data_IF_418498264584
#
_entry.id   IF_418498264584
#
_cell.length_a   1.000
_cell.length_b   1.000
_cell.length_c   1.000
_cell.angle_alpha   90.00
_cell.angle_beta   90.00
_cell.angle_gamma   90.00
#
_symmetry.space_group_name_H-M   'P 1'
#
loop_
_entity.id
_entity.type
_entity.pdbx_description
1 polymer ?
#
# COMPACT_ATOMS: atom_id res chain seq x y z
N UNK A 1 -25.15 -31.41 23.78
CA UNK A 1 -26.35 -31.37 22.82
C UNK A 1 -26.18 -29.87 22.77
N UNK A 2 -26.30 -29.45 21.34
CA UNK A 2 -25.88 -27.56 21.04
C UNK A 2 -27.13 -28.34 19.95
N UNK A 3 -28.44 -27.18 20.38
CA UNK A 3 -29.15 -26.85 19.12
C UNK A 3 -28.62 -26.27 18.05
N UNK A 4 -27.92 -26.40 16.78
CA UNK A 4 -27.88 -25.81 15.43
C UNK A 4 -29.28 -25.50 15.34
N UNK A 5 -29.05 -24.19 15.21
CA UNK A 5 -30.17 -23.14 14.16
C UNK A 5 -29.78 -23.30 13.08
N UNK A 6 -30.41 -23.28 12.31
CA UNK A 6 -30.91 -23.20 10.91
C UNK A 6 -31.17 -22.04 10.37
N UNK A 7 -30.20 -21.10 10.63
CA UNK A 7 -30.32 -19.54 9.98
C UNK A 7 -28.94 -19.03 9.41
N UNK A 8 -28.29 -19.89 8.94
CA UNK A 8 -26.94 -19.50 7.93
C UNK A 8 -27.01 -19.77 6.90
N UNK A 9 -28.12 -20.12 5.82
CA UNK A 9 -28.45 -20.20 4.83
C UNK A 9 -29.24 -19.52 3.97
N UNK A 10 -29.98 -18.76 4.98
CA UNK A 10 -30.77 -17.51 4.11
C UNK A 10 -30.09 -16.08 4.34
N UNK A 11 -28.86 -15.98 5.31
CA UNK A 11 -27.91 -14.81 5.37
C UNK A 11 -27.12 -14.68 4.02
N UNK A 12 -26.80 -15.54 3.29
CA UNK A 12 -25.68 -15.66 2.02
C UNK A 12 -26.54 -15.02 0.84
N UNK A 13 -27.94 -15.43 0.61
CA UNK A 13 -28.92 -15.31 -0.28
C UNK A 13 -29.46 -13.49 -0.30
N UNK A 14 -29.18 -13.25 0.81
CA UNK A 14 -30.14 -11.22 0.60
C UNK A 14 -29.51 -10.34 0.88
N UNK A 15 -28.02 -10.66 0.91
CA UNK A 15 -27.22 -9.17 0.26
C UNK A 15 -26.39 -8.66 -0.99
N UNK A 16 -27.31 -8.88 -1.85
CA UNK A 16 -27.34 -8.50 -3.20
C UNK A 16 -26.93 -6.72 -3.43
N UNK A 17 -27.94 -5.69 -2.62
CA UNK A 17 -28.21 -4.98 -2.99
C UNK A 17 -28.15 -3.96 -1.31
N UNK A 18 -27.20 -3.55 -1.31
CA UNK A 18 -26.47 -2.15 -0.49
C UNK A 18 -25.57 -1.31 -1.11
N UNK A 19 -25.57 -0.96 -1.93
CA UNK A 19 -24.77 0.27 -2.27
C UNK A 19 -25.69 1.30 -1.55
N UNK A 20 -24.66 2.01 -0.05
CA UNK A 20 -25.05 3.29 -0.02
C UNK A 20 -23.69 3.83 0.41
N UNK A 21 -23.67 5.08 0.45
CA UNK A 21 -22.28 6.29 0.46
C UNK A 21 -21.76 6.25 1.67
N UNK A 22 -20.78 6.37 2.65
CA UNK A 22 -20.43 6.80 3.68
C UNK A 22 -20.57 8.08 3.58
N UNK A 23 -21.36 8.63 3.78
CA UNK A 23 -21.22 10.14 4.56
C UNK A 23 -20.42 10.41 5.35
N UNK A 24 -19.07 11.17 5.13
CA UNK A 24 -17.98 12.01 5.84
C UNK A 24 -18.52 13.09 6.66
N UNK A 25 -18.95 13.22 7.71
CA UNK A 25 -19.04 14.20 8.71
C UNK A 25 -17.72 15.47 8.55
N UNK A 26 -18.31 16.17 7.98
CA UNK A 26 -18.03 17.43 7.35
C UNK A 26 -17.42 18.35 9.21
N UNK A 27 -16.39 18.07 9.60
CA UNK A 27 -15.64 19.05 10.49
C UNK A 27 -15.23 20.64 10.07
N UNK A 28 -16.28 21.33 10.44
CA UNK A 28 -15.60 22.97 9.72
C UNK A 28 -15.12 23.48 10.50
N UNK A 29 -13.59 23.41 10.42
CA UNK A 29 -12.94 24.69 11.42
C UNK A 29 -12.36 25.64 10.22
N UNK A 30 -13.09 27.14 10.93
CA UNK A 30 -12.23 28.21 10.78
C UNK A 30 -10.92 28.55 10.11
N UNK A 31 -10.91 28.66 9.10
CA UNK A 31 -9.56 29.51 8.73
C UNK A 31 -9.46 30.88 9.26
N UNK A 32 -8.61 31.37 10.43
CA UNK A 32 -7.78 32.19 10.16
C UNK A 32 -6.65 32.23 10.05
N UNK A 33 -6.62 33.15 8.96
CA UNK A 33 -5.13 33.58 7.97
C UNK A 33 -4.48 34.19 9.02
N UNK A 34 -2.95 34.04 8.38
CA UNK A 34 -1.93 35.25 8.34
C UNK A 34 -0.73 34.33 8.11
N UNK A 35 -0.09 35.34 7.01
CA UNK A 35 1.48 35.66 6.38
C UNK A 35 2.10 34.41 5.92
N UNK A 36 2.32 34.52 4.48
CA UNK A 36 3.39 34.71 3.77
C UNK A 36 4.71 35.05 4.78
N UNK A 37 5.91 33.53 4.04
CA UNK A 37 7.01 34.18 4.26
C UNK A 37 7.74 33.66 3.06
N UNK A 38 8.50 34.22 2.39
CA UNK A 38 8.99 33.86 1.34
C UNK A 38 10.42 32.93 1.76
N UNK A 39 10.95 31.88 1.05
CA UNK A 39 12.41 31.17 0.93
C UNK A 39 13.28 32.40 -0.23
N UNK A 40 13.82 32.69 0.74
CA UNK A 40 14.94 33.05 -0.18
C UNK A 40 16.55 31.76 -0.19
N UNK A 41 16.36 31.75 -1.37
CA UNK A 41 18.21 30.19 -1.15
C UNK A 41 19.42 31.08 -0.79
N UNK A 42 19.74 31.48 0.30
CA UNK A 42 21.39 31.88 0.44
C UNK A 42 22.10 30.40 0.53
N UNK A 43 22.81 30.50 -0.87
CA UNK A 43 23.96 29.53 -1.19
C UNK A 43 25.06 30.17 -0.23
N UNK A 44 25.17 30.10 0.84
CA UNK A 44 26.80 30.37 1.59
C UNK A 44 27.89 28.96 1.40
N UNK A 45 28.44 29.10 0.27
CA UNK A 45 29.79 28.32 -0.31
C UNK A 45 30.82 28.77 1.28
N UNK A 46 31.60 27.66 2.24
CA UNK A 46 32.31 28.16 3.07
C UNK A 46 33.59 27.02 2.60
N UNK A 47 34.57 27.07 2.35
CA UNK A 47 35.86 26.59 1.84
C UNK A 47 36.26 25.63 3.23
N UNK A 48 36.21 24.81 3.20
CA UNK A 48 37.64 24.02 4.19
C UNK A 48 36.92 23.40 5.18
N UNK A 49 37.38 21.45 4.94
CA UNK A 49 37.39 20.56 6.00
C UNK A 49 37.06 19.51 5.39
N UNK A 50 38.43 19.05 5.24
CA UNK A 50 38.82 17.26 4.82
C UNK A 50 37.89 16.36 5.46
N UNK A 51 37.04 15.84 4.30
CA UNK A 51 36.32 14.27 4.76
C UNK A 51 37.18 13.79 4.40
N UNK A 52 37.75 12.61 5.21
CA UNK A 52 38.24 11.37 5.32
C UNK A 52 37.72 10.06 4.33
N UNK A 53 37.61 9.99 3.12
CA UNK A 53 36.97 8.86 2.77
C UNK A 53 37.00 7.84 3.72
N UNK A 54 35.77 6.67 4.27
CA UNK A 54 35.35 5.57 4.17
C UNK A 54 34.14 5.55 4.30
N UNK A 55 33.48 4.36 3.82
CA UNK A 55 31.78 3.98 3.64
C UNK A 55 31.16 4.54 2.43
N UNK A 56 31.77 4.17 1.24
CA UNK A 56 30.41 4.49 0.31
C UNK A 56 31.05 3.11 -0.68
N UNK A 57 30.70 2.36 -0.25
CA UNK A 57 31.05 0.70 -0.77
C UNK A 57 29.41 0.14 -0.44
N UNK A 58 28.33 -0.39 -1.02
CA UNK A 58 28.23 -0.85 -2.41
C UNK A 58 26.70 -0.10 -3.12
N UNK A 59 26.29 -0.28 -4.41
CA UNK A 59 25.09 -0.47 -5.14
C UNK A 59 25.17 0.81 -5.94
N UNK A 60 26.34 0.61 -6.59
CA UNK A 60 26.38 1.15 -8.26
C UNK A 60 27.28 0.25 -8.82
N UNK A 61 26.52 -0.51 -9.10
CA UNK A 61 26.22 -1.68 -10.52
C UNK A 61 25.10 -1.91 -11.17
N UNK A 62 24.60 -1.50 -12.93
CA UNK A 62 23.40 -1.57 -14.07
C UNK A 62 23.15 0.27 -13.79
N UNK A 63 23.79 0.95 -14.47
CA UNK A 63 23.09 2.08 -15.35
C UNK A 63 24.49 2.29 -15.98
N UNK A 64 25.01 1.31 -16.87
CA UNK A 64 25.37 1.53 -18.22
C UNK A 64 25.09 0.79 -19.35
N UNK A 65 24.78 1.07 -20.37
CA UNK A 65 24.23 0.65 -21.64
C UNK A 65 22.93 1.02 -21.90
N UNK A 66 22.60 1.91 -22.29
CA UNK A 66 21.92 2.84 -22.87
C UNK A 66 22.52 4.05 -23.74
N UNK A 67 23.51 3.96 -24.78
CA UNK A 67 23.79 4.37 -25.83
C UNK A 67 23.14 4.18 -26.90
N UNK A 68 21.75 4.26 -27.05
CA UNK A 68 20.68 4.31 -28.36
C UNK A 68 21.07 5.18 -28.96
N UNK A 69 22.01 5.68 -30.06
CA UNK A 69 21.84 6.20 -30.60
C UNK A 69 20.60 6.61 -31.66
N UNK A 70 20.11 7.87 -31.37
CA UNK A 70 19.43 8.32 -31.87
C UNK A 70 19.65 9.02 -32.79
N UNK A 71 19.40 9.04 -34.11
CA UNK A 71 19.57 9.44 -35.17
C UNK A 71 17.93 10.44 -35.50
N UNK A 72 18.15 11.44 -35.62
CA UNK A 72 17.64 12.40 -36.38
C UNK A 72 16.67 12.22 -37.43
N UNK A 73 15.74 11.76 -38.16
CA UNK A 73 15.14 11.79 -39.33
C UNK A 73 14.68 13.50 -39.16
N UNK A 74 15.21 14.39 -39.88
CA UNK A 74 14.91 15.36 -40.64
C UNK A 74 14.43 14.69 -42.21
N UNK A 75 13.43 14.56 -42.63
CA UNK A 75 12.43 14.72 -43.76
C UNK A 75 11.70 16.41 -44.44
N UNK A 76 12.04 16.04 -45.44
CA UNK A 76 11.79 17.36 -46.09
C UNK A 76 10.65 18.28 -46.14
N UNK A 77 10.80 19.13 -45.86
CA UNK A 77 9.73 20.03 -46.77
C UNK A 77 10.01 21.53 -47.84
N UNK A 78 9.32 21.36 -48.54
CA UNK A 78 9.88 22.67 -49.80
C UNK A 78 8.43 23.51 -49.43
N UNK A 79 8.93 24.47 -48.81
CA UNK A 79 8.00 25.79 -48.67
C UNK A 79 8.62 26.99 -48.94
N UNK A 80 8.64 28.14 -50.01
CA UNK A 80 9.08 29.22 -49.94
C UNK A 80 8.25 29.82 -48.84
N UNK A 81 9.40 30.91 -48.67
CA UNK A 81 9.01 32.27 -47.28
C UNK A 81 10.00 32.83 -47.51
N UNK A 82 9.78 34.08 -47.77
CA UNK A 82 10.15 35.69 -48.32
C UNK A 82 11.05 36.26 -47.12
N UNK A 83 12.34 36.68 -47.22
CA UNK A 83 12.67 37.26 -46.17
C UNK A 83 12.41 38.43 -45.78
N UNK A 84 11.92 38.68 -44.59
CA UNK A 84 11.53 40.23 -43.55
C UNK A 84 12.74 40.46 -42.93
N UNK A 85 13.30 41.87 -43.18
CA UNK A 85 14.23 42.55 -42.49
C UNK A 85 14.02 43.03 -41.24
N UNK A 86 15.58 42.30 -40.51
CA UNK A 86 15.98 42.76 -39.08
C UNK A 86 14.94 43.65 -38.49
N UNK A 87 14.09 44.02 -37.35
CA UNK A 87 14.32 44.62 -36.38
C UNK A 87 14.82 44.37 -35.13
N UNK A 88 15.38 45.15 -34.61
CA UNK A 88 16.61 44.99 -33.30
C UNK A 88 15.45 44.97 -32.44
N UNK A 89 16.25 44.25 -31.19
CA UNK A 89 16.23 44.43 -29.61
C UNK A 89 14.88 44.40 -29.39
N UNK A 90 14.78 42.62 -28.10
CA UNK A 90 14.72 42.59 -27.04
C UNK A 90 15.17 41.02 -26.53
N UNK A 91 16.20 41.22 -26.35
CA UNK A 91 16.71 40.08 -25.08
C UNK A 91 15.97 39.80 -24.56
N UNK A 92 15.19 38.84 -23.69
CA UNK A 92 14.65 38.55 -22.26
C UNK A 92 13.62 37.51 -22.33
N UNK A 93 13.10 37.28 -23.18
CA UNK A 93 12.24 36.04 -23.24
C UNK A 93 12.28 34.70 -23.95
N UNK A 94 13.33 34.12 -23.70
CA UNK A 94 13.23 32.66 -24.16
C UNK A 94 14.81 32.14 -23.15
N UNK A 95 14.48 31.68 -22.14
CA UNK A 95 13.78 30.35 -21.93
C UNK A 95 13.15 29.69 -20.59
N UNK A 96 11.64 29.49 -21.04
CA UNK A 96 11.21 28.70 -19.27
C UNK A 96 10.08 27.70 -19.84
N UNK A 97 10.88 27.40 -21.02
CA UNK A 97 10.25 25.82 -21.16
C UNK A 97 11.07 25.05 -20.74
N UNK A 98 10.89 25.01 -18.99
CA UNK A 98 11.50 24.20 -18.32
C UNK A 98 10.38 22.78 -18.70
N UNK A 99 11.27 21.30 -19.15
CA UNK A 99 10.84 20.28 -19.23
C UNK A 99 9.65 19.79 -18.00
N UNK A 100 8.18 20.33 -18.36
CA UNK A 100 7.69 19.09 -17.18
C UNK A 100 7.71 17.72 -18.12
N UNK A 101 8.43 16.80 -18.30
CA UNK A 101 8.39 16.16 -18.52
C UNK A 101 8.10 15.18 -17.51
N UNK A 102 6.85 14.31 -17.75
CA UNK A 102 6.82 13.58 -16.95
C UNK A 102 7.44 12.24 -16.37
N UNK A 103 7.98 13.20 -15.66
CA UNK A 103 8.74 12.24 -13.90
C UNK A 103 7.45 11.07 -13.66
N UNK A 104 6.80 10.71 -14.38
CA UNK A 104 6.27 9.03 -14.31
C UNK A 104 7.67 8.55 -13.04
N UNK A 105 8.67 8.90 -12.76
CA UNK A 105 9.18 8.19 -11.91
C UNK A 105 8.73 6.92 -10.90
N UNK A 106 8.79 6.33 -11.43
CA UNK A 106 8.72 4.65 -10.88
C UNK A 106 8.83 4.78 -9.27
N UNK A 107 7.78 5.14 -8.85
CA UNK A 107 7.47 5.42 -7.06
C UNK A 107 8.00 4.05 -6.66
N UNK A 108 9.59 3.65 -6.41
CA UNK A 108 10.59 3.15 -5.67
C UNK A 108 9.66 2.92 -4.72
N UNK A 109 8.94 1.70 -4.38
CA UNK A 109 8.23 1.18 -3.28
C UNK A 109 9.11 1.37 -1.93
N UNK A 110 9.31 2.39 -1.19
CA UNK A 110 9.80 2.17 0.06
C UNK A 110 10.36 0.87 0.39
N UNK A 111 11.36 0.98 1.23
CA UNK A 111 11.37 -0.69 1.70
C UNK A 111 10.81 -0.66 2.97
N UNK A 112 10.12 -1.56 3.44
CA UNK A 112 9.21 -1.60 4.87
C UNK A 112 9.84 -1.13 6.02
N UNK A 113 10.59 -0.85 6.23
CA UNK A 113 11.16 -0.15 7.45
C UNK A 113 11.41 1.20 6.91
N UNK A 114 12.05 2.03 6.10
CA UNK A 114 11.80 3.27 5.83
C UNK A 114 10.16 4.11 5.90
N UNK A 115 8.94 2.99 5.10
CA UNK A 115 7.57 2.97 5.50
C UNK A 115 7.61 3.08 6.90
N UNK A 116 7.93 2.04 7.76
CA UNK A 116 7.17 2.04 9.31
C UNK A 116 8.00 3.11 9.82
N UNK A 117 9.33 3.74 9.47
CA UNK A 117 9.55 4.90 10.21
C UNK A 117 8.77 6.44 10.06
N UNK A 118 8.10 5.90 8.78
CA UNK A 118 7.60 7.62 7.89
C UNK A 118 6.17 7.19 9.51
N UNK A 119 5.40 6.24 9.36
CA UNK A 119 4.23 5.79 10.39
C UNK A 119 4.48 6.37 11.68
N UNK A 120 5.88 6.02 11.96
CA UNK A 120 5.98 6.49 13.78
C UNK A 120 6.25 7.64 13.76
N UNK A 121 6.59 8.21 12.47
CA UNK A 121 6.82 9.97 12.76
C UNK A 121 5.80 10.70 12.31
N UNK A 122 4.38 10.23 11.47
CA UNK A 122 3.44 10.42 11.19
C UNK A 122 2.46 10.28 12.63
N UNK A 123 2.57 8.91 13.29
CA UNK A 123 2.22 9.17 14.53
C UNK A 123 2.75 10.17 15.55
N UNK A 124 3.78 10.22 15.54
CA UNK A 124 4.47 11.32 16.57
C UNK A 124 3.95 12.88 16.34
N UNK A 125 3.75 12.98 15.48
CA UNK A 125 2.85 14.45 15.02
C UNK A 125 1.89 14.33 15.37
N UNK A 126 0.73 13.43 15.44
CA UNK A 126 -0.27 12.96 15.96
C UNK A 126 -0.31 13.14 17.64
N UNK A 127 0.77 13.02 18.33
CA UNK A 127 0.53 12.92 19.57
C UNK A 127 1.14 14.12 20.19
N UNK A 128 1.58 15.34 19.56
CA UNK A 128 1.83 16.17 19.84
C UNK A 128 3.11 16.85 20.51
N UNK A 129 3.37 15.52 20.87
CA UNK A 129 5.02 15.78 21.25
C UNK A 129 5.88 14.30 21.22
N UNK A 130 7.27 14.96 21.36
CA UNK A 130 8.50 13.77 20.96
C UNK A 130 7.90 12.21 21.98
N UNK A 131 7.86 11.18 20.83
CA UNK A 131 7.28 10.01 21.35
C UNK A 131 8.74 9.14 21.05
N UNK A 132 8.73 7.85 22.49
CA UNK A 132 9.68 6.94 22.15
C UNK A 132 9.04 5.83 21.25
N UNK A 133 10.08 4.75 20.61
CA UNK A 133 9.75 3.45 19.60
C UNK A 133 9.11 2.47 20.84
N UNK A 134 9.42 2.67 22.44
CA UNK A 134 8.58 1.42 23.25
C UNK A 134 7.28 2.37 23.12
N UNK A 135 6.79 3.62 23.14
CA UNK A 135 5.13 4.24 22.97
C UNK A 135 4.57 3.33 21.91
N UNK A 136 5.56 3.69 20.73
CA UNK A 136 5.07 3.23 19.39
C UNK A 136 4.81 1.64 19.28
N UNK A 137 5.71 0.49 20.31
CA UNK A 137 5.19 -1.09 20.20
C UNK A 137 4.07 -0.94 20.77
N UNK A 138 3.81 -0.89 22.21
CA UNK A 138 2.61 -0.60 22.61
C UNK A 138 1.21 0.21 22.31
N UNK A 139 1.43 0.98 21.45
CA UNK A 139 0.45 1.19 20.63
C UNK A 139 -0.05 0.47 19.45
N UNK A 140 1.04 -0.15 18.92
CA UNK A 140 0.60 -1.13 17.48
C UNK A 140 0.72 -2.50 18.40
N UNK A 141 0.39 -2.84 19.81
CA UNK A 141 0.50 -4.52 20.34
C UNK A 141 1.58 -4.99 20.13
N UNK A 142 2.42 -5.07 19.76
CA UNK A 142 3.39 -5.81 19.58
C UNK A 142 4.66 -5.65 20.59
N UNK A 143 5.96 -6.24 20.58
CA UNK A 143 6.66 -6.57 21.63
C UNK A 143 7.64 -5.07 21.07
N UNK A 144 8.80 -4.81 21.75
CA UNK A 144 9.93 -3.92 21.39
C UNK A 144 10.94 -4.70 20.51
N UNK A 145 10.79 -5.53 21.15
CA UNK A 145 12.02 -6.26 20.50
C UNK A 145 11.21 -6.73 19.03
N UNK A 146 10.78 -7.48 18.69
CA UNK A 146 10.21 -7.30 17.81
C UNK A 146 9.95 -5.91 16.59
N UNK A 147 9.68 -5.17 16.99
CA UNK A 147 9.85 -3.34 16.57
C UNK A 147 11.05 -3.26 16.01
N UNK A 148 12.46 -3.48 17.23
CA UNK A 148 13.55 -3.15 17.02
C UNK A 148 14.23 -3.67 15.77
N UNK A 149 13.87 -5.21 15.50
CA UNK A 149 14.34 -5.73 14.21
C UNK A 149 13.93 -5.48 13.27
N UNK A 150 12.58 -5.10 13.01
CA UNK A 150 11.52 -4.21 12.07
C UNK A 150 12.36 -3.19 11.26
N UNK A 151 12.30 -2.10 12.28
CA UNK A 151 12.95 -0.87 11.88
C UNK A 151 14.09 -1.17 11.80
N UNK A 152 15.23 -1.90 11.98
CA UNK A 152 16.48 -2.12 11.80
C UNK A 152 16.65 -2.94 9.89
N UNK A 153 15.49 -3.45 9.71
CA UNK A 153 15.39 -4.47 8.42
C UNK A 153 16.27 -5.72 8.82
N UNK A 154 16.09 -6.03 9.76
CA UNK A 154 16.62 -7.31 10.53
C UNK A 154 15.88 -8.88 10.57
N UNK A 155 14.44 -8.05 10.58
CA UNK A 155 13.28 -9.09 10.36
C UNK A 155 12.19 -8.58 9.51
N UNK A 156 11.25 -9.32 9.21
CA UNK A 156 10.18 -8.81 8.66
C UNK A 156 9.14 -9.18 10.02
N UNK A 157 7.74 -8.40 9.66
CA UNK A 157 6.33 -9.42 10.83
C UNK A 157 5.71 -10.16 9.99
N UNK A 158 5.82 -11.28 10.53
CA UNK A 158 4.61 -12.44 10.23
C UNK A 158 3.61 -13.02 11.22
N UNK A 159 2.58 -13.55 10.57
CA UNK A 159 1.17 -14.28 11.51
C UNK A 159 0.79 -13.23 12.14
N UNK A 160 0.35 -13.06 13.39
CA UNK A 160 -0.66 -12.46 14.48
C UNK A 160 0.27 -11.21 14.21
N UNK A 161 1.42 -10.64 14.24
CA UNK A 161 2.19 -9.33 13.98
C UNK A 161 2.08 -8.54 13.20
N UNK A 162 1.78 -9.37 11.85
CA UNK A 162 1.53 -8.83 10.42
C UNK A 162 -0.16 -8.38 10.30
N UNK A 163 -0.89 -9.08 10.93
CA UNK A 163 -2.14 -8.96 11.22
C UNK A 163 -2.54 -7.28 12.05
N UNK A 164 -1.74 -7.71 12.94
CA UNK A 164 -2.21 -6.51 14.07
C UNK A 164 -1.57 -5.12 13.10
N UNK A 165 -0.10 -5.58 12.63
CA UNK A 165 -0.10 -4.08 11.93
C UNK A 165 -1.02 -3.55 11.00
N UNK A 166 -1.53 -4.69 10.05
CA UNK A 166 -2.49 -4.37 9.27
C UNK A 166 -3.34 -3.67 9.38
N UNK A 167 -4.08 -3.58 11.19
CA UNK A 167 -5.62 -3.71 11.26
C UNK A 167 -5.34 -2.18 11.83
N UNK A 168 -3.95 -1.61 12.26
CA UNK A 168 -3.66 -0.15 12.54
C UNK A 168 -2.94 0.60 11.41
N UNK A 169 -2.70 0.08 10.74
CA UNK A 169 -1.79 1.27 10.59
C UNK A 169 -2.04 1.04 8.79
N UNK A 170 -3.19 -0.16 8.08
CA UNK A 170 -3.53 -0.33 7.17
C UNK A 170 -3.36 -1.62 5.99
N UNK A 171 -3.65 -1.91 5.37
CA UNK A 171 -3.45 -3.33 4.67
C UNK A 171 -2.09 -2.71 3.84
N UNK A 172 -1.80 -2.03 3.61
CA UNK A 172 -0.36 -1.49 2.64
C UNK A 172 0.65 -2.34 3.12
N UNK A 173 0.09 -2.81 4.56
CA UNK A 173 2.10 -3.56 5.05
C UNK A 173 1.92 -4.96 3.82
N UNK A 174 0.91 -5.13 3.79
CA UNK A 174 0.89 -6.72 2.81
C UNK A 174 1.32 -6.15 1.89
N UNK A 175 1.53 -5.54 0.81
CA UNK A 175 1.56 -5.00 -0.71
C UNK A 175 3.47 -4.87 -0.14
N UNK A 176 3.69 -4.41 0.36
CA UNK A 176 5.42 -3.63 0.56
C UNK A 176 6.16 -4.87 0.84
N UNK A 177 5.60 -6.58 1.89
CA UNK A 177 6.10 -7.14 1.79
C UNK A 177 5.84 -8.27 0.53
N UNK A 178 4.76 -8.12 -0.61
CA UNK A 178 4.40 -8.59 -1.57
C UNK A 178 3.74 -9.77 -1.34
N UNK A 179 2.80 -9.98 -0.11
CA UNK A 179 2.03 -11.08 0.54
C UNK A 179 0.66 -10.75 0.11
N UNK A 180 -0.26 -11.91 0.07
CA UNK A 180 -1.63 -11.66 -0.45
C UNK A 180 -2.35 -11.62 0.87
N UNK A 181 -3.05 -10.34 0.28
CA UNK A 181 -4.01 -9.61 1.38
C UNK A 181 -4.78 -10.54 1.68
N UNK A 182 -5.49 -10.65 3.01
CA UNK A 182 -6.62 -11.65 3.24
C UNK A 182 -7.77 -11.01 2.72
N UNK A 183 -8.94 -12.00 2.84
CA UNK A 183 -10.04 -11.30 2.16
C UNK A 183 -10.85 -10.65 3.11
N UNK A 184 -10.94 -9.22 2.74
CA UNK A 184 -11.81 -8.58 3.76
C UNK A 184 -12.94 -9.18 4.33
N UNK A 185 -14.10 -9.69 3.02
CA UNK A 185 -14.76 -10.51 3.39
C UNK A 185 -15.06 -11.60 4.50
N UNK A 186 -14.00 -12.30 4.07
CA UNK A 186 -13.66 -13.26 5.05
C UNK A 186 -13.17 -12.96 6.45
N UNK A 187 -12.60 -11.75 7.06
CA UNK A 187 -11.92 -11.69 7.92
C UNK A 187 -13.73 -10.78 8.69
N UNK A 188 -14.15 -10.23 7.90
CA UNK A 188 -15.73 -9.50 8.61
C UNK A 188 -16.72 -10.75 9.55
N UNK A 189 -16.70 -12.06 8.25
CA UNK A 189 -17.08 -12.82 8.58
C UNK A 189 -16.19 -14.02 9.72
N UNK A 190 -15.34 -14.08 9.84
CA UNK A 190 -14.59 -14.34 11.30
C UNK A 190 -14.54 -13.25 12.44
N UNK A 191 -15.00 -12.54 11.96
CA UNK A 191 -14.93 -11.36 13.12
C UNK A 191 -16.61 -11.42 13.43
N UNK A 192 -17.75 -11.20 12.79
CA UNK A 192 -18.67 -11.63 13.22
C UNK A 192 -18.99 -13.06 14.35
N UNK A 193 -18.26 -13.94 14.16
CA UNK A 193 -18.57 -15.24 15.31
C UNK A 193 -17.47 -15.38 16.37
N UNK A 194 -17.44 -14.28 17.67
CA UNK A 194 -16.62 -14.00 18.61
C UNK A 194 -16.45 -15.87 19.42
N UNK A 195 -17.72 -16.04 19.24
CA UNK A 195 -18.39 -17.30 19.95
C UNK A 195 -17.25 -18.42 19.90
N UNK A 196 -17.23 -18.89 18.51
CA UNK A 196 -16.76 -19.66 18.22
C UNK A 196 -15.14 -20.04 18.60
N UNK A 197 -14.95 -21.31 18.81
CA UNK A 197 -13.55 -21.65 18.98
C UNK A 197 -12.55 -21.69 18.52
N UNK A 198 -11.18 -20.81 18.59
CA UNK A 198 -10.19 -20.46 17.85
C UNK A 198 -9.77 -21.44 16.82
N UNK A 199 -10.16 -22.89 17.44
CA UNK A 199 -9.54 -23.94 16.53
C UNK A 199 -10.88 -24.24 15.30
N UNK A 200 -11.85 -24.02 15.76
CA UNK A 200 -12.65 -24.00 14.81
C UNK A 200 -13.00 -22.42 13.51
N UNK A 201 -12.34 -21.63 14.26
CA UNK A 201 -12.38 -20.23 13.27
C UNK A 201 -11.12 -21.13 12.28
N UNK A 202 -10.06 -21.43 12.62
CA UNK A 202 -8.59 -21.54 11.86
C UNK A 202 -8.83 -22.64 10.92
N UNK A 203 -9.50 -23.54 11.01
CA UNK A 203 -10.34 -24.97 10.07
C UNK A 203 -11.29 -24.11 9.53
N UNK A 204 -12.15 -23.54 9.50
CA UNK A 204 -12.99 -22.54 8.20
C UNK A 204 -12.37 -21.52 8.06
N UNK A 205 -11.81 -21.05 8.31
CA UNK A 205 -10.96 -20.19 7.18
C UNK A 205 -10.02 -20.73 6.22
N UNK A 206 -9.52 -21.97 6.62
CA UNK A 206 -8.65 -22.85 5.43
C UNK A 206 -9.70 -23.44 4.74
N UNK A 207 -10.58 -24.34 5.23
CA UNK A 207 -11.95 -24.69 4.55
C UNK A 207 -12.56 -23.56 3.12
N UNK A 208 -13.07 -22.37 3.73
CA UNK A 208 -13.47 -21.29 3.00
C UNK A 208 -12.32 -21.06 1.89
N UNK A 209 -10.95 -20.76 2.23
CA UNK A 209 -9.99 -20.78 1.28
C UNK A 209 -9.78 -21.66 0.10
N UNK A 210 -9.88 -22.98 0.76
CA UNK A 210 -9.23 -24.45 -0.21
C UNK A 210 -10.51 -24.15 -1.48
N UNK A 211 -11.96 -23.97 -0.78
CA UNK A 211 -13.24 -23.93 -1.24
C UNK A 211 -13.33 -22.81 -2.42
N UNK A 212 -12.37 -21.83 -2.02
CA UNK A 212 -12.65 -20.59 -3.04
C UNK A 212 -11.56 -20.74 -4.09
N UNK A 213 -10.45 -21.10 -3.74
CA UNK A 213 -9.35 -21.84 -5.22
C UNK A 213 -9.78 -22.82 -5.94
N UNK A 214 -10.12 -23.96 -4.92
CA UNK A 214 -11.08 -24.91 -6.10
C UNK A 214 -12.12 -24.90 -7.25
N UNK A 215 -13.42 -23.27 -6.32
CA UNK A 215 -13.88 -23.23 -7.43
C UNK A 215 -12.98 -21.92 -8.37
N UNK A 216 -12.40 -21.21 -8.11
CA UNK A 216 -11.71 -20.15 -9.21
C UNK A 216 -11.14 -21.29 -10.43
N UNK A 217 -10.30 -22.22 -9.85
CA UNK A 217 -9.69 -23.14 -10.49
C UNK A 217 -10.57 -24.11 -11.56
N UNK A 218 -11.56 -24.10 -11.38
CA UNK A 218 -12.35 -25.17 -12.30
C UNK A 218 -13.10 -24.15 -13.05
N UNK A 219 -13.46 -22.72 -12.87
CA UNK A 219 -14.30 -21.64 -13.26
C UNK A 219 -15.72 -22.49 -12.81
N UNK A 220 -16.09 -22.60 -11.58
CA UNK A 220 -17.55 -23.14 -11.19
C UNK A 220 -18.13 -22.06 -10.73
N UNK A 221 -19.39 -21.70 -10.96
CA UNK A 221 -20.28 -20.47 -10.29
C UNK A 221 -20.58 -21.53 -8.85
N UNK A 222 -20.21 -20.41 -7.97
CA UNK A 222 -21.35 -21.01 -6.30
C UNK A 222 -22.39 -21.56 -6.53
N UNK A 223 -23.42 -21.50 -7.45
CA UNK A 223 -24.77 -22.18 -7.44
C UNK A 223 -24.75 -23.42 -8.16
N UNK A 224 -23.76 -23.74 -8.79
CA UNK A 224 -23.95 -24.73 -9.54
C UNK A 224 -23.97 -25.93 -8.18
N UNK A 225 -24.68 -27.41 -8.69
CA UNK A 225 -24.70 -28.18 -8.14
C UNK A 225 -23.04 -28.88 -7.64
N UNK A 226 -22.24 -29.02 -8.52
CA UNK A 226 -20.87 -29.44 -8.61
C UNK A 226 -20.21 -28.32 -8.09
N UNK A 227 -20.72 -26.96 -7.95
CA UNK A 227 -19.71 -26.39 -6.79
C UNK A 227 -20.20 -26.57 -5.29
N UNK A 228 -21.64 -26.94 -5.17
CA UNK A 228 -22.12 -27.30 -3.70
C UNK A 228 -21.68 -28.45 -2.63
N UNK A 229 -21.29 -29.62 -4.24
CA UNK A 229 -21.18 -30.69 -4.00
C UNK A 229 -19.64 -30.89 -3.32
N UNK A 230 -18.52 -30.36 -4.10
CA UNK A 230 -17.42 -29.30 -4.01
C UNK A 230 -17.05 -28.85 -2.34
N UNK A 231 -18.15 -28.12 -2.03
CA UNK A 231 -17.67 -27.21 -0.94
C UNK A 231 -18.18 -28.44 0.14
N UNK A 232 -19.35 -28.66 -0.23
CA UNK A 232 -19.37 -29.93 1.07
C UNK A 232 -18.59 -30.88 1.27
N UNK A 233 -17.56 -31.60 0.20
CA UNK A 233 -16.74 -32.25 0.30
C UNK A 233 -15.65 -31.82 1.11
N UNK A 234 -14.84 -30.46 0.98
CA UNK A 234 -13.88 -29.80 1.12
C UNK A 234 -14.36 -29.16 2.74
N UNK A 235 -15.35 -29.46 3.01
CA UNK A 235 -15.89 -28.14 4.75
C UNK A 235 -16.00 -29.89 5.51
N UNK A 236 -16.14 -31.33 4.88
CA UNK A 236 -15.98 -32.21 5.58
C UNK A 236 -14.47 -32.90 5.64
N UNK A 237 -13.61 -32.58 5.02
CA UNK A 237 -12.17 -32.65 5.18
C UNK A 237 -11.83 -32.35 6.51
N UNK A 238 -12.57 -31.00 6.68
CA UNK A 238 -11.93 -29.88 8.14
C UNK A 238 -12.94 -30.36 9.11
N UNK A 239 -13.72 -31.19 9.17
CA UNK A 239 -15.25 -32.08 10.29
C UNK A 239 -16.01 -30.88 10.22
N UNK A 240 -16.38 -30.30 9.38
CA UNK A 240 -17.65 -29.56 8.97
C UNK A 240 -18.60 -29.67 8.54
N UNK A 241 -19.42 -30.56 9.24
CA UNK A 241 -20.57 -31.15 8.40
C UNK A 241 -22.08 -30.30 8.20
N UNK A 242 -22.16 -29.57 6.94
CA UNK A 242 -23.19 -29.28 7.14
C UNK A 242 -24.43 -29.85 6.44
N UNK A 243 -25.13 -29.71 7.11
CA UNK A 243 -26.87 -30.45 7.26
C UNK A 243 -27.47 -29.64 6.19
N UNK A 244 -28.27 -30.48 5.26
CA UNK A 244 -29.26 -29.98 4.39
C UNK A 244 -30.33 -29.84 4.75
#
# INVERSE_FOLDING_TARGET
MIRSDIEFASFWQEKKLILMPSSFHRFSLKKTGSRTNACEPSCFATTNQNCTASYAQEYTTECKDFRGNFQPIFDQFPGHIHPVPFGRKSSDHFYATINTACVLGRKRMPLFKDWLAQKFNDWEKTQGRKQSYYAFARYLGVSQANLAQWMEGAALPSGDDLRTLAELLGAEVYDLLQMDRPDPQLERLLGGFPALPSSLRERLSVAIWEASQYLKKHGLSAESVEAKKAILEIFARFGIRLTN
#
